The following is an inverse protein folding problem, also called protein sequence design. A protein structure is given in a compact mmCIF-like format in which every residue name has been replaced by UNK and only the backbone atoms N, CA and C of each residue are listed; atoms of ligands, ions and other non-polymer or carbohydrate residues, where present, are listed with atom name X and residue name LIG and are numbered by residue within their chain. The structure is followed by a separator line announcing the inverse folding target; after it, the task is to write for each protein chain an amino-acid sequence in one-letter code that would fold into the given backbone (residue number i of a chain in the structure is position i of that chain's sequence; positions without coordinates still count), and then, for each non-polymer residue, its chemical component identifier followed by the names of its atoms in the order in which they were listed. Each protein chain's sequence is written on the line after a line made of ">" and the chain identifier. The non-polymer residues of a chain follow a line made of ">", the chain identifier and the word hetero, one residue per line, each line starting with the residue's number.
data_IF_351650028081
#
_entry.id   IF_351650028081
#
_cell.length_a   1.000
_cell.length_b   1.000
_cell.length_c   1.000
_cell.angle_alpha   90.00
_cell.angle_beta   90.00
_cell.angle_gamma   90.00
#
_symmetry.space_group_name_H-M   'P 1'
#
loop_
_entity.id
_entity.type
_entity.pdbx_description
1 polymer ?
#
# COMPACT_ATOMS: atom_id res chain seq x y z
N UNK A 1 -33.94 9.50 -1.13
CA UNK A 1 -35.06 11.24 -1.69
C UNK A 1 -35.34 11.89 -0.27
N UNK A 2 -35.35 12.79 0.11
CA UNK A 2 -35.65 13.89 0.51
C UNK A 2 -34.94 14.94 0.96
N UNK A 3 -34.04 15.66 0.01
CA UNK A 3 -33.57 16.89 0.97
C UNK A 3 -34.24 18.20 1.82
N UNK A 4 -33.71 18.72 2.76
CA UNK A 4 -34.35 19.95 2.92
C UNK A 4 -32.80 20.50 3.35
N UNK A 5 -32.72 21.61 2.44
CA UNK A 5 -32.09 22.70 2.48
C UNK A 5 -32.26 24.00 2.77
N UNK A 6 -32.32 24.95 4.05
CA UNK A 6 -32.69 25.75 4.40
C UNK A 6 -31.32 26.83 4.21
N UNK A 7 -30.94 27.93 4.05
CA UNK A 7 -31.94 29.39 3.29
C UNK A 7 -31.35 30.83 4.21
N UNK A 8 -30.39 30.26 4.83
CA UNK A 8 -29.50 31.34 5.66
C UNK A 8 -27.92 30.72 5.80
N UNK A 9 -26.97 30.89 4.67
CA UNK A 9 -25.49 29.96 4.88
C UNK A 9 -24.67 29.57 6.24
N UNK A 10 -25.47 29.36 6.99
CA UNK A 10 -24.26 28.91 8.25
C UNK A 10 -25.09 27.70 8.52
N UNK A 11 -23.86 26.21 8.49
CA UNK A 11 -24.42 25.21 9.14
C UNK A 11 -23.46 25.51 10.35
N UNK A 12 -24.72 25.36 11.43
CA UNK A 12 -23.88 24.49 13.06
C UNK A 12 -23.69 23.58 13.18
N UNK A 13 -22.68 22.70 13.23
CA UNK A 13 -22.53 21.41 13.29
C UNK A 13 -22.10 20.84 14.78
N UNK A 14 -22.86 21.39 15.39
CA UNK A 14 -22.87 20.61 16.96
C UNK A 14 -22.74 18.90 17.15
N UNK A 15 -21.40 18.26 16.19
CA UNK A 15 -21.16 16.85 16.36
C UNK A 15 -20.52 16.87 17.87
N UNK A 16 -21.62 16.03 18.87
CA UNK A 16 -20.89 15.62 20.19
C UNK A 16 -19.84 14.49 19.73
N UNK A 17 -18.64 15.22 19.96
CA UNK A 17 -17.60 14.23 20.30
C UNK A 17 -17.72 12.83 21.73
N UNK A 18 -17.98 12.52 21.48
CA UNK A 18 -18.83 11.48 22.67
C UNK A 18 -18.63 9.66 22.08
N UNK A 19 -17.97 9.53 22.04
CA UNK A 19 -17.79 7.69 21.86
C UNK A 19 -16.70 7.22 21.83
N UNK A 20 -16.54 6.21 22.48
CA UNK A 20 -14.75 5.45 22.72
C UNK A 20 -14.96 4.52 21.57
N UNK A 21 -13.23 4.60 20.70
CA UNK A 21 -12.70 3.49 20.03
C UNK A 21 -12.25 2.57 20.83
N UNK A 22 -12.77 2.15 22.04
CA UNK A 22 -12.19 0.67 22.67
C UNK A 22 -13.46 0.10 23.22
N UNK A 23 -14.06 -0.75 22.27
CA UNK A 23 -15.28 -1.65 22.51
C UNK A 23 -14.01 -3.14 21.45
N UNK A 24 -13.70 -3.94 22.91
CA UNK A 24 -12.79 -4.84 22.04
C UNK A 24 -13.48 -6.01 22.07
N UNK A 25 -14.95 -6.25 21.86
CA UNK A 25 -16.36 -7.10 21.42
C UNK A 25 -16.45 -7.01 19.83
N UNK A 26 -15.32 -7.34 19.07
CA UNK A 26 -15.90 -8.18 17.82
C UNK A 26 -14.31 -8.78 17.35
N UNK A 27 -14.41 -9.67 17.42
CA UNK A 27 -13.32 -10.78 17.02
C UNK A 27 -13.64 -10.36 15.14
N UNK A 28 -13.20 -9.89 14.34
CA UNK A 28 -13.26 -9.73 12.99
C UNK A 28 -12.24 -11.10 12.05
N UNK A 29 -11.89 -12.07 13.16
CA UNK A 29 -11.39 -13.49 12.59
C UNK A 29 -11.99 -14.28 11.98
N UNK A 30 -13.63 -14.43 12.57
CA UNK A 30 -14.96 -15.46 11.71
C UNK A 30 -15.11 -14.69 10.74
N UNK A 31 -15.57 -13.51 10.61
CA UNK A 31 -16.34 -12.77 8.99
C UNK A 31 -15.61 -12.29 8.22
N UNK A 32 -14.17 -12.45 7.66
CA UNK A 32 -13.52 -12.95 6.71
C UNK A 32 -13.25 -14.39 5.52
N UNK A 33 -13.74 -15.44 6.44
CA UNK A 33 -13.41 -16.59 5.80
C UNK A 33 -14.72 -16.78 5.06
N UNK A 34 -15.78 -16.12 5.00
CA UNK A 34 -17.20 -17.08 3.94
C UNK A 34 -17.97 -16.02 2.88
N UNK A 35 -16.98 -15.28 2.14
CA UNK A 35 -17.50 -14.30 0.95
C UNK A 35 -16.69 -14.40 -0.44
N UNK A 36 -15.59 -14.81 -0.38
CA UNK A 36 -14.59 -15.26 -1.87
C UNK A 36 -14.65 -16.78 -2.30
N UNK A 37 -16.20 -17.23 -2.09
CA UNK A 37 -16.77 -18.52 -2.94
C UNK A 37 -17.19 -17.81 -4.19
N UNK A 38 -16.79 -18.24 -5.43
CA UNK A 38 -17.47 -18.56 -6.65
C UNK A 38 -17.54 -17.39 -7.51
N UNK A 39 -16.26 -16.35 -7.72
CA UNK A 39 -16.38 -16.09 -8.98
C UNK A 39 -15.46 -16.46 -10.42
N UNK A 40 -14.17 -17.12 -10.00
CA UNK A 40 -13.29 -17.62 -10.76
C UNK A 40 -13.50 -18.91 -11.38
N UNK A 41 -14.49 -19.42 -11.77
CA UNK A 41 -14.97 -20.69 -12.40
C UNK A 41 -14.77 -20.15 -14.02
N UNK A 42 -13.16 -20.79 -14.46
CA UNK A 42 -12.91 -21.43 -15.63
C UNK A 42 -12.44 -20.43 -16.96
N UNK A 43 -11.64 -20.32 -17.73
CA UNK A 43 -11.12 -20.62 -18.81
C UNK A 43 -9.84 -20.25 -19.05
N UNK A 44 -8.70 -20.65 -19.35
CA UNK A 44 -7.75 -21.33 -20.71
C UNK A 44 -7.20 -20.21 -21.36
N UNK A 45 -5.87 -20.36 -21.30
CA UNK A 45 -4.84 -19.59 -22.13
C UNK A 45 -5.48 -17.81 -21.82
N UNK A 46 -3.80 -17.28 -21.00
CA UNK A 46 -3.40 -16.26 -20.72
C UNK A 46 -4.04 -15.12 -22.02
N UNK A 47 -4.58 -13.80 -21.62
CA UNK A 47 -4.85 -13.14 -22.51
C UNK A 47 -3.36 -12.66 -23.45
N UNK A 48 -2.35 -12.90 -22.36
CA UNK A 48 -0.87 -12.19 -22.85
C UNK A 48 -0.04 -13.83 -23.78
N UNK A 49 -0.81 -14.55 -23.86
CA UNK A 49 -0.59 -15.55 -24.62
C UNK A 49 0.23 -15.27 -26.05
N UNK A 50 -0.45 -14.69 -26.57
CA UNK A 50 -0.53 -14.26 -27.90
C UNK A 50 0.71 -13.16 -28.12
N UNK A 51 1.11 -12.44 -27.34
CA UNK A 51 1.64 -11.11 -26.85
C UNK A 51 3.11 -11.45 -26.70
N UNK A 52 3.04 -13.06 -25.85
CA UNK A 52 4.54 -13.56 -25.85
C UNK A 52 5.19 -14.35 -26.86
N UNK A 53 4.40 -15.54 -27.59
CA UNK A 53 4.47 -15.78 -28.89
C UNK A 53 5.21 -15.07 -29.80
N UNK A 54 4.97 -13.67 -30.06
CA UNK A 54 5.48 -12.72 -30.56
C UNK A 54 6.51 -12.27 -30.40
N UNK A 55 7.15 -11.93 -29.07
CA UNK A 55 7.90 -11.49 -28.28
C UNK A 55 9.00 -12.21 -27.73
N UNK A 56 8.88 -13.79 -27.44
CA UNK A 56 10.22 -14.19 -27.93
C UNK A 56 9.85 -15.35 -26.95
N UNK A 57 8.37 -15.68 -26.16
CA UNK A 57 8.23 -17.10 -25.72
C UNK A 57 7.62 -17.30 -24.15
N UNK A 58 7.86 -15.82 -23.66
CA UNK A 58 7.32 -15.59 -21.98
C UNK A 58 5.91 -15.15 -21.51
N UNK A 59 4.87 -15.32 -22.37
CA UNK A 59 3.82 -14.40 -22.28
C UNK A 59 3.34 -14.61 -20.77
N UNK A 60 3.08 -16.08 -20.08
CA UNK A 60 2.87 -15.62 -18.42
C UNK A 60 3.55 -15.07 -17.86
N UNK A 61 4.68 -14.71 -18.49
CA UNK A 61 5.83 -13.67 -17.26
C UNK A 61 5.42 -12.16 -17.68
N UNK A 62 4.54 -11.79 -18.31
CA UNK A 62 3.92 -10.23 -18.83
C UNK A 62 2.88 -9.90 -18.39
N UNK A 63 1.91 -11.16 -17.60
CA UNK A 63 0.82 -10.55 -16.58
C UNK A 63 1.00 -10.21 -15.63
N UNK A 64 2.07 -10.00 -15.04
CA UNK A 64 2.27 -9.37 -13.96
C UNK A 64 3.97 -8.54 -13.62
N UNK A 65 4.04 -7.55 -12.47
CA UNK A 65 5.76 -7.11 -12.45
C UNK A 65 5.67 -7.54 -10.99
N UNK A 66 6.95 -8.26 -10.68
CA UNK A 66 7.10 -8.65 -9.42
C UNK A 66 7.77 -7.28 -8.82
N UNK A 67 7.61 -7.24 -7.01
CA UNK A 67 8.13 -6.33 -6.04
C UNK A 67 8.97 -6.75 -4.85
N UNK A 68 10.12 -6.51 -4.26
CA UNK A 68 10.25 -6.46 -3.36
C UNK A 68 9.56 -6.41 -2.02
N UNK A 69 9.03 -7.44 -1.02
CA UNK A 69 8.04 -7.30 0.19
C UNK A 69 8.22 -6.06 0.85
N UNK A 70 7.16 -4.94 0.95
CA UNK A 70 7.21 -3.50 1.13
C UNK A 70 8.22 -2.50 0.07
N UNK A 71 8.42 -2.71 -0.67
CA UNK A 71 8.67 -1.74 -1.93
C UNK A 71 7.79 -1.57 -3.29
N UNK A 72 8.06 -0.74 -3.54
CA UNK A 72 7.34 -0.25 -4.57
C UNK A 72 8.02 0.27 -5.99
N UNK A 73 9.54 -0.40 -5.23
CA UNK A 73 10.74 0.18 -6.46
C UNK A 73 10.90 -1.00 -7.58
N UNK A 74 10.95 -0.85 -8.66
CA UNK A 74 11.42 -1.55 -10.01
C UNK A 74 12.69 -1.87 -9.71
N UNK A 75 12.64 -2.97 -9.74
CA UNK A 75 14.18 -4.16 -10.01
C UNK A 75 14.39 -4.24 -11.48
N UNK A 76 16.06 -4.49 -11.67
CA UNK A 76 16.18 -4.68 -13.32
C UNK A 76 15.26 -5.44 -14.17
N UNK A 77 14.56 -6.72 -13.28
CA UNK A 77 13.84 -7.84 -13.66
C UNK A 77 12.38 -7.42 -14.31
N UNK A 78 11.82 -6.33 -12.97
CA UNK A 78 10.62 -5.66 -13.28
C UNK A 78 10.54 -4.36 -14.76
N UNK A 79 12.34 -4.22 -14.68
CA UNK A 79 12.58 -2.90 -15.89
C UNK A 79 12.47 -3.55 -17.17
N UNK A 80 13.12 -4.89 -17.24
CA UNK A 80 12.93 -5.42 -18.53
C UNK A 80 11.50 -6.24 -19.17
N UNK A 81 10.99 -6.36 -17.98
CA UNK A 81 9.54 -7.40 -18.09
C UNK A 81 8.62 -5.88 -19.04
N UNK A 82 8.58 -4.77 -18.04
CA UNK A 82 7.76 -3.37 -18.64
C UNK A 82 8.65 -3.26 -19.94
N UNK A 83 10.02 -3.00 -20.45
CA UNK A 83 10.34 -2.63 -21.50
C UNK A 83 9.74 -3.55 -22.78
N UNK A 84 9.56 -4.99 -22.42
CA UNK A 84 8.88 -5.74 -23.22
C UNK A 84 7.62 -5.23 -23.69
N UNK A 85 6.61 -5.17 -22.25
CA UNK A 85 5.13 -4.62 -22.40
C UNK A 85 4.73 -3.70 -23.19
N UNK A 86 5.64 -2.25 -23.15
CA UNK A 86 5.53 -1.03 -23.89
C UNK A 86 6.19 -1.38 -25.10
N UNK A 87 6.81 -2.31 -25.34
CA UNK A 87 7.23 -2.55 -26.64
C UNK A 87 5.86 -2.99 -27.64
N UNK A 88 5.24 -3.88 -27.10
CA UNK A 88 4.07 -4.56 -27.46
C UNK A 88 3.07 -3.87 -27.58
N UNK A 89 2.27 -2.76 -26.68
CA UNK A 89 1.82 -1.66 -26.80
C UNK A 89 1.90 -0.97 -27.81
N UNK A 90 3.16 -0.19 -28.02
CA UNK A 90 3.32 0.62 -29.15
C UNK A 90 3.14 -0.09 -30.48
N UNK A 91 3.34 -1.12 -30.30
CA UNK A 91 3.17 -2.31 -31.64
C UNK A 91 1.97 -2.43 -32.10
N UNK A 92 1.15 -2.17 -31.00
CA UNK A 92 -0.86 -2.61 -31.10
C UNK A 92 -1.58 -1.44 -30.46
N UNK A 93 -1.23 -0.43 -31.31
CA UNK A 93 -2.09 0.55 -30.96
C UNK A 93 -3.55 0.37 -30.00
N UNK A 94 -4.09 -0.44 -30.35
CA UNK A 94 -5.32 -0.89 -29.78
C UNK A 94 -5.34 -1.56 -28.58
N UNK A 95 -4.14 -1.72 -28.34
CA UNK A 95 -4.27 -2.85 -26.92
C UNK A 95 -4.28 -1.38 -25.40
N UNK A 96 -5.26 -2.21 -24.59
CA UNK A 96 -5.58 -1.32 -23.17
C UNK A 96 -4.78 -2.15 -22.33
N UNK A 97 -4.48 -1.56 -21.27
CA UNK A 97 -4.01 -2.29 -20.52
C UNK A 97 -4.82 -1.58 -19.03
N UNK A 98 -5.29 -2.79 -17.82
CA UNK A 98 -5.98 -2.27 -16.78
C UNK A 98 -4.46 -2.67 -15.55
N UNK A 99 -3.99 -1.98 -14.90
CA UNK A 99 -3.23 -2.42 -13.59
C UNK A 99 -3.83 -2.78 -12.30
N UNK A 100 -3.31 -3.49 -11.84
CA UNK A 100 -3.78 -3.68 -10.48
C UNK A 100 -2.37 -4.16 -9.38
N UNK A 101 -1.96 -3.18 -8.36
CA UNK A 101 -1.39 -3.80 -7.11
C UNK A 101 -1.43 -4.28 -6.62
N UNK A 102 -0.86 -5.50 -5.93
CA UNK A 102 -1.02 -6.43 -5.06
C UNK A 102 -0.43 -5.96 -3.64
N UNK A 103 -1.49 -7.04 -2.14
CA UNK A 103 -0.26 -6.83 -1.19
C UNK A 103 -0.52 -7.96 -0.76
N UNK A 104 0.30 -9.15 -0.21
CA UNK A 104 0.04 -10.16 0.36
C UNK A 104 0.91 -9.93 2.21
N UNK A 105 -0.38 -9.73 2.83
CA UNK A 105 -0.23 -9.48 4.31
C UNK A 105 1.22 -10.41 5.08
N UNK A 106 0.72 -11.19 4.79
CA UNK A 106 1.19 -12.71 5.84
C UNK A 106 3.13 -12.08 4.95
N UNK A 107 3.29 -12.41 3.51
CA UNK A 107 4.80 -12.10 3.08
C UNK A 107 5.45 -10.65 3.28
N UNK A 108 4.59 -9.83 3.27
CA UNK A 108 5.01 -8.38 3.76
C UNK A 108 4.22 -7.83 4.69
N UNK A 109 3.83 -8.51 6.14
CA UNK A 109 3.98 -7.99 7.16
C UNK A 109 4.89 -7.41 7.99
N UNK A 110 5.85 -7.30 8.45
CA UNK A 110 7.11 -6.92 9.00
C UNK A 110 7.48 -5.55 8.04
N UNK A 111 7.58 -5.28 6.77
CA UNK A 111 7.90 -4.17 6.39
C UNK A 111 6.32 -3.61 5.96
N UNK A 112 5.81 -4.07 5.85
CA UNK A 112 4.00 -2.96 6.41
C UNK A 112 4.84 -2.11 7.80
N UNK A 113 4.46 -2.74 8.78
CA UNK A 113 4.82 -2.64 10.58
C UNK A 113 5.70 -1.78 10.38
N UNK A 114 6.84 -1.72 9.59
CA UNK A 114 7.96 -0.33 9.76
C UNK A 114 7.71 0.43 8.90
N UNK A 115 7.16 0.34 7.68
CA UNK A 115 6.61 1.25 7.37
C UNK A 115 5.34 2.62 7.80
N UNK A 116 4.81 1.80 8.59
CA UNK A 116 3.78 2.13 9.29
C UNK A 116 4.11 2.96 10.49
N UNK A 117 5.69 2.13 11.27
CA UNK A 117 6.45 2.79 11.80
C UNK A 117 6.92 4.31 11.45
N UNK A 118 7.49 4.32 10.50
CA UNK A 118 8.24 5.38 9.72
C UNK A 118 7.24 6.71 9.26
N UNK A 119 5.99 6.02 8.72
CA UNK A 119 4.93 6.65 9.02
C UNK A 119 4.18 7.26 10.22
N UNK A 120 4.39 7.51 11.09
CA UNK A 120 3.90 7.85 12.29
C UNK A 120 5.10 8.29 12.87
N UNK A 121 6.64 8.24 12.70
CA UNK A 121 7.59 8.76 13.53
C UNK A 121 7.67 10.48 12.18
N UNK A 122 7.51 10.32 10.93
CA UNK A 122 7.03 11.39 9.97
C UNK A 122 5.84 12.67 10.17
N UNK A 123 4.67 11.86 10.67
CA UNK A 123 3.47 12.74 11.11
C UNK A 123 3.90 13.23 12.56
N UNK A 124 4.93 12.79 13.36
CA UNK A 124 5.92 13.45 14.65
C UNK A 124 6.71 14.81 14.40
N UNK A 125 7.21 14.19 12.96
CA UNK A 125 8.14 15.35 12.83
C UNK A 125 6.97 16.86 12.16
N UNK A 126 6.22 16.13 10.89
CA UNK A 126 5.58 17.36 10.70
C UNK A 126 4.19 17.99 11.44
N UNK A 127 3.83 17.60 12.53
CA UNK A 127 3.51 18.42 13.75
C UNK A 127 4.58 19.41 14.36
N UNK A 128 6.05 18.92 14.05
CA UNK A 128 7.02 19.85 14.87
C UNK A 128 7.18 21.63 13.50
N UNK A 129 7.21 20.89 12.54
CA UNK A 129 7.66 21.77 11.04
C UNK A 129 5.72 22.32 11.06
N UNK A 130 4.78 21.96 11.42
CA UNK A 130 3.69 23.14 11.41
C UNK A 130 3.29 23.75 12.36
N UNK A 131 4.29 23.49 12.94
CA UNK A 131 4.26 24.65 14.40
C UNK A 131 5.64 25.89 13.94
N UNK A 132 6.33 25.57 13.16
CA UNK A 132 7.76 26.44 12.97
C UNK A 132 7.40 27.20 11.05
N UNK A 133 6.69 26.50 10.67
CA UNK A 133 6.74 26.95 9.35
C UNK A 133 4.83 27.13 8.90
N UNK A 134 5.07 28.80 8.44
CA UNK A 134 3.68 28.45 7.65
C UNK A 134 3.01 28.18 6.63
N UNK A 135 3.93 26.92 6.17
CA UNK A 135 3.33 26.25 4.45
C UNK A 135 4.61 25.00 5.00
N UNK A 136 4.01 23.75 6.13
CA UNK A 136 4.67 22.92 6.10
C UNK A 136 4.86 21.58 4.63
N UNK A 137 5.42 20.88 4.73
CA UNK A 137 5.40 20.04 3.85
C UNK A 137 4.47 18.95 3.79
N UNK A 138 4.14 18.13 2.45
CA UNK A 138 3.20 17.02 2.96
C UNK A 138 3.82 15.98 3.39
N UNK A 139 2.98 14.82 4.03
CA UNK A 139 3.42 14.07 4.98
C UNK A 139 4.48 12.88 4.46
N UNK A 140 3.82 12.84 3.42
CA UNK A 140 5.11 11.80 2.00
C UNK A 140 6.25 11.99 1.86
N UNK A 141 6.36 13.69 1.87
CA UNK A 141 7.96 14.33 1.64
C UNK A 141 8.36 14.97 3.05
N UNK A 142 7.99 14.16 3.90
CA UNK A 142 8.41 14.35 5.19
C UNK A 142 9.22 13.30 5.30
N UNK A 143 11.03 13.65 5.78
CA UNK A 143 12.23 11.89 6.08
C UNK A 143 12.83 12.62 7.49
N UNK A 144 12.86 11.47 7.42
CA UNK A 144 13.35 10.83 8.96
C UNK A 144 14.91 11.46 9.15
N UNK A 145 15.35 12.04 9.46
CA UNK A 145 17.22 12.06 8.97
C UNK A 145 17.89 10.99 10.37
N UNK A 146 18.99 10.39 10.09
CA UNK A 146 19.08 9.50 11.20
C UNK A 146 19.35 9.82 12.85
N UNK A 147 20.03 11.15 12.68
CA UNK A 147 20.34 12.66 13.75
C UNK A 147 18.77 12.62 14.65
N UNK A 148 17.75 12.13 13.41
CA UNK A 148 16.28 12.69 14.63
C UNK A 148 15.42 11.34 14.92
N UNK A 149 15.99 10.42 14.29
CA UNK A 149 15.16 9.28 14.49
C UNK A 149 14.96 8.68 15.74
N UNK A 150 16.06 8.79 17.51
CA UNK A 150 15.56 8.07 18.20
C UNK A 150 14.69 9.25 18.78
N UNK A 151 14.58 10.76 18.68
CA UNK A 151 13.86 12.01 19.17
C UNK A 151 12.37 11.49 18.95
N UNK A 152 11.60 11.32 17.81
CA UNK A 152 10.72 10.64 17.25
C UNK A 152 10.54 9.19 17.46
N UNK A 153 11.10 8.29 17.51
CA UNK A 153 10.73 6.91 18.12
C UNK A 153 10.45 7.45 19.39
N UNK A 154 11.01 7.91 19.97
CA UNK A 154 10.82 8.06 21.76
C UNK A 154 9.91 8.33 22.39
N UNK A 155 9.54 9.38 21.09
CA UNK A 155 7.84 9.86 21.33
C UNK A 155 6.86 9.39 20.66
N UNK A 156 7.08 8.67 20.08
CA UNK A 156 6.22 7.60 19.25
C UNK A 156 5.93 6.45 20.41
N UNK A 157 6.91 6.04 21.33
CA UNK A 157 6.72 5.10 22.38
C UNK A 157 6.12 5.76 23.09
N UNK A 158 6.57 6.84 23.75
CA UNK A 158 5.26 7.41 24.52
C UNK A 158 3.98 7.99 24.57
N UNK A 159 3.39 7.97 23.14
CA UNK A 159 2.27 7.87 22.64
C UNK A 159 1.56 6.46 22.09
N UNK A 160 2.11 6.18 22.01
CA UNK A 160 1.36 4.43 21.67
C UNK A 160 0.85 4.51 22.78
N UNK A 161 -0.19 3.75 22.40
CA UNK A 161 -0.86 3.07 23.43
C UNK A 161 -1.08 1.57 23.85
N UNK A 162 -0.46 1.11 24.80
CA UNK A 162 -0.11 -0.28 24.91
C UNK A 162 0.62 -0.23 26.20
N UNK A 163 0.50 -1.29 26.89
CA UNK A 163 1.34 -1.43 28.47
C UNK A 163 2.59 -1.90 28.11
N UNK A 164 3.79 -0.56 28.47
CA UNK A 164 5.24 -0.08 28.34
C UNK A 164 5.34 -0.90 29.58
N UNK A 165 6.91 -1.74 29.61
CA UNK A 165 7.68 -2.28 30.79
C UNK A 165 7.45 -1.39 32.03
N UNK A 166 7.43 -1.39 33.09
CA UNK A 166 7.77 -0.17 34.68
C UNK A 166 9.30 -1.00 35.22
N UNK A 167 9.65 0.06 35.82
CA UNK A 167 10.31 -0.59 36.84
C UNK A 167 9.87 -0.57 38.04
N UNK A 168 10.50 -0.93 38.71
CA UNK A 168 10.74 -1.43 40.50
C UNK A 168 9.26 -0.42 41.04
N UNK A 169 9.79 1.07 40.60
CA UNK A 169 9.20 1.95 41.05
C UNK A 169 7.70 2.78 40.17
N UNK A 170 7.69 1.65 39.46
CA UNK A 170 6.28 1.90 38.71
C UNK A 170 6.24 3.08 37.41
N UNK A 171 7.68 3.08 36.99
CA UNK A 171 7.62 4.54 36.02
C UNK A 171 8.21 3.31 35.29
N UNK A 172 7.85 3.88 34.17
CA UNK A 172 7.95 3.60 32.34
C UNK A 172 9.79 3.25 32.47
N UNK A 173 10.44 2.07 32.23
CA UNK A 173 11.30 2.19 31.85
C UNK A 173 12.09 2.40 30.90
N UNK A 174 13.67 3.42 30.90
CA UNK A 174 14.00 3.68 29.70
C UNK A 174 14.63 2.64 28.92
N UNK A 175 14.20 2.47 27.66
CA UNK A 175 14.67 0.89 26.95
C UNK A 175 15.48 1.28 25.97
N UNK A 176 16.58 0.62 25.68
CA UNK A 176 17.39 0.88 24.56
C UNK A 176 16.64 1.14 23.65
N UNK A 177 17.04 1.79 22.37
CA UNK A 177 16.73 2.36 21.04
C UNK A 177 16.18 0.94 20.53
N UNK A 178 16.89 0.15 20.12
CA UNK A 178 16.49 -1.42 19.34
C UNK A 178 15.30 -2.08 20.43
N UNK A 179 15.39 -2.09 21.64
CA UNK A 179 13.97 -2.61 22.08
C UNK A 179 12.96 -2.18 22.07
N UNK A 180 13.24 -0.13 22.29
CA UNK A 180 11.82 0.24 21.54
C UNK A 180 11.20 0.14 20.54
N UNK A 181 11.96 0.20 19.47
CA UNK A 181 11.55 -0.34 18.44
C UNK A 181 11.02 -1.48 18.10
N UNK A 182 11.63 -2.71 18.24
CA UNK A 182 11.38 -4.06 18.24
C UNK A 182 9.80 -4.40 19.34
N UNK A 183 9.47 -3.18 20.19
CA UNK A 183 8.14 -3.04 20.82
C UNK A 183 7.40 -2.22 20.20
N UNK A 184 7.30 -1.14 20.01
CA UNK A 184 6.36 -0.46 19.08
C UNK A 184 5.77 -1.54 17.41
N UNK A 185 7.08 -2.51 17.14
CA UNK A 185 6.65 -2.72 15.72
C UNK A 185 5.71 -3.97 16.24
N UNK A 186 6.13 -4.72 17.46
CA UNK A 186 4.96 -5.37 17.66
C UNK A 186 3.31 -5.21 18.23
N UNK A 187 3.66 -4.04 18.67
CA UNK A 187 2.50 -3.33 18.83
C UNK A 187 1.61 -2.94 17.50
N UNK A 188 2.30 -2.61 16.30
CA UNK A 188 1.34 -2.29 15.35
C UNK A 188 0.35 -3.09 14.68
N UNK A 189 -0.72 -3.21 14.26
CA UNK A 189 -1.45 -3.65 13.65
C UNK A 189 -1.30 -3.40 12.01
N UNK A 190 -1.10 -4.38 11.41
CA UNK A 190 -1.38 -3.58 9.36
C UNK A 190 -2.90 -2.88 8.93
N UNK A 191 -2.45 -2.53 8.90
CA UNK A 191 -4.12 -1.50 8.67
C UNK A 191 -4.44 -1.97 6.87
N UNK A 192 -5.87 -1.99 6.52
CA UNK A 192 -5.92 -1.98 5.36
C UNK A 192 -5.46 -0.52 4.10
N UNK A 193 -5.63 0.35 5.08
CA UNK A 193 -4.47 1.80 4.78
C UNK A 193 -3.53 1.37 3.90
N UNK A 194 -2.96 0.76 5.02
CA UNK A 194 -1.17 0.63 4.96
C UNK A 194 -1.06 -0.13 3.59
N UNK A 195 -1.63 -1.33 3.59
CA UNK A 195 -1.70 -2.54 1.80
C UNK A 195 -1.83 -1.55 1.13
N UNK A 196 -3.64 -1.14 1.05
CA UNK A 196 -3.60 -0.04 -0.15
C UNK A 196 -2.74 1.24 -0.50
N UNK A 197 -2.15 1.21 0.43
CA UNK A 197 -1.10 2.47 -0.42
C UNK A 197 0.01 2.02 -0.50
N UNK A 198 0.45 0.36 -0.40
CA UNK A 198 1.40 0.19 -0.79
C UNK A 198 1.05 -0.68 -2.19
N UNK A 199 0.18 -0.82 -2.52
CA UNK A 199 -0.52 -1.60 -3.82
C UNK A 199 -0.74 -0.38 -4.76
N UNK A 200 -0.91 0.96 -4.45
CA UNK A 200 -1.20 2.22 -5.20
C UNK A 200 0.01 2.55 -5.21
N UNK A 201 0.84 2.59 -4.83
CA UNK A 201 2.68 2.79 -5.04
C UNK A 201 3.49 1.88 -6.17
N UNK A 202 2.83 1.05 -5.95
CA UNK A 202 3.59 -0.13 -6.94
C UNK A 202 2.67 -0.23 -8.75
N UNK A 203 1.16 0.24 -8.26
CA UNK A 203 0.84 0.51 -9.41
C UNK A 203 0.91 1.75 -10.15
N UNK A 204 1.22 3.15 -9.24
CA UNK A 204 1.73 4.07 -9.63
C UNK A 204 3.56 4.03 -10.37
N UNK A 205 4.26 3.36 -9.66
CA UNK A 205 5.51 3.58 -10.15
C UNK A 205 5.24 2.10 -11.59
N UNK A 206 4.73 1.46 -11.95
CA UNK A 206 4.57 0.77 -12.76
C UNK A 206 3.84 1.50 -14.79
N UNK A 207 2.57 2.72 -13.76
CA UNK A 207 1.91 3.48 -14.80
C UNK A 207 3.16 4.08 -15.60
N UNK A 208 3.76 5.35 -14.29
CA UNK A 208 4.77 6.58 -14.55
C UNK A 208 5.92 6.05 -15.31
N UNK A 209 6.45 4.76 -15.01
CA UNK A 209 7.38 4.05 -15.86
C UNK A 209 7.11 3.99 -17.12
N UNK A 210 5.91 2.75 -17.30
CA UNK A 210 5.05 2.91 -18.64
C UNK A 210 4.48 4.20 -19.44
N UNK A 211 4.39 5.20 -18.63
CA UNK A 211 4.08 6.44 -19.84
C UNK A 211 5.05 7.00 -19.94
N UNK A 212 6.90 7.16 -19.09
CA UNK A 212 7.67 8.24 -19.08
C UNK A 212 8.44 7.56 -19.90
N UNK A 213 9.06 6.29 -19.36
CA UNK A 213 10.13 6.27 -19.89
C UNK A 213 9.81 4.77 -21.18
N UNK A 214 8.29 3.89 -21.05
CA UNK A 214 7.85 3.42 -22.10
C UNK A 214 7.32 3.84 -23.24
N UNK A 215 6.77 5.16 -23.19
CA UNK A 215 6.40 6.51 -24.02
C UNK A 215 5.01 5.97 -24.15
N UNK A 216 4.10 5.10 -23.63
CA UNK A 216 2.69 4.84 -23.95
C UNK A 216 1.67 5.83 -23.65
N UNK A 217 1.09 6.19 -24.40
CA UNK A 217 0.06 6.91 -24.61
C UNK A 217 -1.16 6.40 -23.31
N UNK A 218 -1.44 8.05 -21.87
CA UNK A 218 -1.79 7.75 -20.76
C UNK A 218 -3.02 6.98 -20.90
N UNK A 219 -3.76 7.19 -21.96
CA UNK A 219 -5.33 6.86 -22.34
C UNK A 219 -5.40 5.70 -22.47
N UNK A 220 -4.49 4.26 -22.50
CA UNK A 220 -4.01 3.11 -22.52
C UNK A 220 -4.11 2.20 -21.75
N UNK A 221 -3.25 3.19 -20.31
CA UNK A 221 -2.92 2.54 -19.07
C UNK A 221 -4.02 2.72 -17.98
N UNK A 222 -4.97 1.97 -17.13
CA UNK A 222 -6.06 2.21 -16.68
C UNK A 222 -5.66 1.50 -15.07
N UNK A 223 -5.30 2.01 -14.13
CA UNK A 223 -5.34 1.68 -12.59
C UNK A 223 -6.73 0.94 -11.99
N UNK A 224 -6.61 -0.02 -11.91
CA UNK A 224 -7.86 -1.13 -10.67
C UNK A 224 -7.73 -0.78 -9.69
N UNK A 225 -8.72 -1.29 -8.91
CA UNK A 225 -8.60 -1.35 -7.78
C UNK A 225 -7.53 -2.74 -7.33
N UNK A 226 -6.96 -1.87 -5.82
CA UNK A 226 -6.13 -3.17 -5.13
C UNK A 226 -6.40 -4.38 -4.93
N UNK A 227 -5.30 -5.11 -4.60
CA UNK A 227 -5.91 -6.58 -3.91
C UNK A 227 -5.43 -6.33 -2.73
N UNK A 228 -5.84 -7.01 -1.80
CA UNK A 228 -5.07 -7.04 -0.59
C UNK A 228 -5.06 -8.40 0.05
N UNK A 229 -4.70 -9.36 -0.71
CA UNK A 229 -4.85 -10.92 -0.56
C UNK A 229 -3.64 -11.33 -1.23
N UNK A 230 -2.99 -12.53 -0.69
CA UNK A 230 -2.42 -13.59 -2.08
C UNK A 230 -2.92 -14.49 -2.69
N UNK A 231 -4.49 -14.30 -2.77
CA UNK A 231 -5.58 -14.99 -3.54
C UNK A 231 -5.41 -15.09 -5.24
N UNK A 232 -4.68 -15.90 -5.68
CA UNK A 232 -4.42 -15.82 -7.10
C UNK A 232 -4.32 -16.95 -7.88
N UNK A 233 -5.47 -17.23 -8.94
CA UNK A 233 -5.31 -18.63 -9.64
C UNK A 233 -5.14 -18.31 -10.52
N UNK A 234 -4.57 -16.99 -11.18
CA UNK A 234 -4.11 -16.55 -12.59
C UNK A 234 -2.80 -16.97 -13.07
N UNK A 235 -1.61 -16.85 -12.28
CA UNK A 235 -0.06 -16.95 -11.99
C UNK A 235 -0.21 -17.55 -11.05
N UNK A 236 -0.13 -19.02 -10.90
CA UNK A 236 0.27 -19.34 -9.26
C UNK A 236 1.83 -19.61 -9.30
N UNK A 237 2.74 -19.75 -10.37
CA UNK A 237 4.31 -19.36 -9.82
C UNK A 237 4.29 -18.33 -9.47
N UNK A 238 4.25 -17.14 -9.93
CA UNK A 238 4.41 -15.59 -9.58
C UNK A 238 4.01 -15.24 -8.27
N UNK A 239 5.32 -14.45 -7.43
CA UNK A 239 5.32 -14.05 -6.80
C UNK A 239 4.06 -13.24 -6.02
N UNK A 240 3.30 -13.29 -4.73
CA UNK A 240 2.21 -12.60 -4.44
C UNK A 240 2.15 -11.25 -4.34
N UNK A 241 3.66 -10.76 -3.97
CA UNK A 241 3.99 -8.85 -3.85
C UNK A 241 4.34 -8.58 -5.43
N UNK A 242 3.18 -7.91 -6.14
CA UNK A 242 3.05 -7.78 -7.45
C UNK A 242 2.37 -6.57 -7.83
N UNK A 243 2.00 -6.21 -9.11
CA UNK A 243 1.29 -5.75 -9.88
C UNK A 243 1.06 -6.35 -10.61
N UNK A 244 -0.56 -7.00 -10.60
CA UNK A 244 -0.94 -7.63 -11.50
C UNK A 244 -1.48 -6.74 -13.11
N UNK A 245 -1.23 -7.32 -14.12
CA UNK A 245 -1.51 -6.85 -15.48
C UNK A 245 -2.82 -7.79 -15.76
N UNK A 246 -3.66 -7.02 -16.90
CA UNK A 246 -5.12 -7.64 -18.21
C UNK A 246 -4.93 -6.55 -18.61
N UNK A 247 -5.04 -7.15 -20.04
CA UNK A 247 -5.64 -6.37 -21.21
C UNK A 247 -6.96 -6.25 -21.26
N UNK A 248 -7.23 -5.09 -21.23
CA UNK A 248 -8.97 -4.38 -20.91
C UNK A 248 -9.53 -5.02 -22.36
N UNK A 249 -10.55 -4.88 -22.26
CA UNK A 249 -11.15 -5.96 -23.56
C UNK A 249 -12.49 -4.50 -24.54
#
# INVERSE_FOLDING_TARGET
>A
MALLKDGNGVINLDVPISGSLNDPQFSLGSVIARAIGNLFIKVVTSPFAALGALLGGDAERLGYIEFAPGSAELNEEALRKLQRLARAMNNRPALTLDIAGRVDPDAEGEALRRESLMRRLRALKLEDLARELDNPPRLDEVEIAPEEYERYLRRAYRRADFDKPRNFLGFPKRLPLEETERLLLAHIEISEAAMRRLANRRAEAVLNWLRNEGQVPADRVYVAAPRLDAADNRHPDAATTRVDLAVRR
#
